data_IF_667092740386
#
_entry.id   IF_667092740386
#
_cell.length_a   1.000
_cell.length_b   1.000
_cell.length_c   1.000
_cell.angle_alpha   90.00
_cell.angle_beta   90.00
_cell.angle_gamma   90.00
#
_symmetry.space_group_name_H-M   'P 1'
#
loop_
_entity.id
_entity.type
_entity.pdbx_description
1 polymer ?
#
# COMPACT_ATOMS: atom_id res chain seq x y z
N UNK A 1 20.86 20.90 -10.60
CA UNK A 1 19.92 21.71 -9.77
C UNK A 1 18.65 21.77 -9.74
N UNK A 2 17.79 20.60 -10.30
CA UNK A 2 16.19 20.29 -10.46
C UNK A 2 16.25 19.79 -9.78
N UNK A 3 17.00 18.43 -9.45
CA UNK A 3 16.15 17.70 -7.79
C UNK A 3 16.31 17.76 -6.74
N UNK A 4 17.04 18.79 -6.59
CA UNK A 4 17.37 19.49 -5.02
C UNK A 4 15.62 20.55 -4.86
N UNK A 5 15.09 20.27 -5.73
CA UNK A 5 14.31 21.51 -5.54
C UNK A 5 13.25 20.86 -5.06
N UNK A 6 12.94 19.58 -5.44
CA UNK A 6 12.08 18.56 -4.90
C UNK A 6 12.36 17.94 -3.35
N UNK A 7 13.78 17.60 -3.03
CA UNK A 7 14.52 17.50 -2.07
C UNK A 7 13.39 18.07 -0.05
N UNK A 8 13.05 19.39 -0.71
CA UNK A 8 12.36 20.05 0.62
C UNK A 8 10.82 19.52 0.42
N UNK A 9 10.39 19.00 1.37
CA UNK A 9 9.00 18.78 1.79
C UNK A 9 8.31 19.13 2.39
N UNK A 10 9.36 20.94 2.93
CA UNK A 10 8.50 21.74 3.65
C UNK A 10 8.93 23.06 3.20
N UNK A 11 9.77 23.42 2.16
CA UNK A 11 9.72 24.58 1.54
C UNK A 11 9.40 24.87 0.37
N UNK A 12 7.99 26.20 0.41
CA UNK A 12 7.24 26.90 -0.47
C UNK A 12 8.07 26.93 -2.10
N UNK A 13 7.93 26.94 -2.57
CA UNK A 13 8.01 27.07 -4.06
C UNK A 13 8.84 28.43 -4.21
N UNK A 14 8.20 29.59 -4.03
CA UNK A 14 9.23 30.64 -3.03
C UNK A 14 10.54 30.56 -2.81
N UNK A 15 10.38 29.74 -1.47
CA UNK A 15 11.80 29.61 -0.72
C UNK A 15 12.77 28.57 -1.42
N UNK A 16 12.09 27.81 -2.38
CA UNK A 16 13.25 27.27 -3.13
C UNK A 16 13.77 28.17 -4.07
N UNK A 17 13.19 29.13 -4.70
CA UNK A 17 12.93 30.19 -5.71
C UNK A 17 14.49 31.23 -5.21
N UNK A 18 14.08 31.43 -3.85
CA UNK A 18 14.90 32.26 -2.76
C UNK A 18 16.39 31.49 -2.32
N UNK A 19 16.03 29.85 -2.29
CA UNK A 19 17.71 29.26 -2.24
C UNK A 19 18.25 29.52 -3.26
N UNK A 20 17.62 29.34 -4.89
CA UNK A 20 18.47 29.36 -6.03
C UNK A 20 19.13 30.95 -6.22
N UNK A 21 18.09 31.66 -5.96
CA UNK A 21 18.33 32.81 -6.20
C UNK A 21 20.16 33.34 -5.38
N UNK A 22 20.09 32.81 -4.24
CA UNK A 22 20.91 33.04 -2.99
C UNK A 22 22.07 32.40 -3.55
N UNK A 23 22.17 30.87 -4.01
CA UNK A 23 23.35 29.92 -4.12
C UNK A 23 23.92 30.84 -5.68
N UNK A 24 23.09 31.29 -6.73
CA UNK A 24 23.59 31.63 -7.83
C UNK A 24 24.40 33.31 -8.11
N UNK A 25 23.87 33.75 -6.81
CA UNK A 25 23.97 35.60 -6.94
C UNK A 25 22.81 36.01 -7.77
N UNK A 26 21.76 35.69 -8.45
CA UNK A 26 20.90 36.47 -9.35
C UNK A 26 19.27 36.32 -8.69
N UNK A 27 18.52 37.79 -9.46
CA UNK A 27 17.50 38.14 -8.81
C UNK A 27 16.44 36.94 -9.17
N UNK A 28 15.56 37.19 -7.77
CA UNK A 28 15.00 35.40 -7.99
C UNK A 28 13.57 36.12 -8.90
N UNK A 29 13.36 36.78 -9.47
CA UNK A 29 12.52 36.43 -10.65
C UNK A 29 13.14 35.99 -12.26
N UNK A 30 14.34 35.64 -12.01
CA UNK A 30 15.01 35.09 -13.05
C UNK A 30 15.44 33.68 -12.74
N UNK A 31 15.17 33.43 -11.49
CA UNK A 31 15.07 31.67 -11.47
C UNK A 31 14.02 31.13 -12.40
N UNK A 32 12.74 31.80 -12.96
CA UNK A 32 12.13 31.25 -13.28
C UNK A 32 12.71 31.18 -14.42
N UNK A 33 13.11 31.86 -15.06
CA UNK A 33 13.84 31.85 -17.18
C UNK A 33 14.58 30.91 -16.81
N UNK A 34 15.65 30.11 -15.52
CA UNK A 34 16.63 29.38 -15.72
C UNK A 34 15.32 27.79 -15.38
N UNK A 35 14.49 27.86 -14.30
CA UNK A 35 14.20 26.87 -14.64
C UNK A 35 12.79 26.24 -15.89
N UNK A 36 12.67 26.97 -16.66
CA UNK A 36 12.13 27.26 -17.88
C UNK A 36 13.14 26.82 -19.00
N UNK A 37 14.42 26.72 -18.99
CA UNK A 37 15.17 26.65 -19.96
C UNK A 37 15.52 24.92 -19.65
N UNK A 38 15.83 24.86 -18.16
CA UNK A 38 16.35 23.72 -17.78
C UNK A 38 15.30 22.45 -17.88
N UNK A 39 13.98 22.87 -18.09
CA UNK A 39 12.93 21.73 -18.39
C UNK A 39 12.75 21.48 -19.84
N UNK A 40 13.63 22.23 -20.42
CA UNK A 40 13.62 21.93 -21.90
C UNK A 40 15.08 21.03 -22.35
N UNK A 41 15.78 20.91 -21.37
CA UNK A 41 16.90 20.03 -21.74
C UNK A 41 16.18 18.74 -22.01
N UNK A 42 17.39 18.20 -22.99
CA UNK A 42 16.82 16.76 -23.31
C UNK A 42 17.15 15.84 -22.40
N UNK A 43 18.03 16.02 -21.44
CA UNK A 43 17.97 15.11 -20.36
C UNK A 43 16.92 15.37 -19.07
N UNK A 44 16.10 16.36 -19.21
CA UNK A 44 15.14 16.73 -18.31
C UNK A 44 13.65 16.06 -18.60
N UNK A 45 13.44 16.51 -20.31
CA UNK A 45 12.34 15.84 -20.79
C UNK A 45 12.55 14.55 -20.54
N UNK A 46 13.62 13.53 -20.88
CA UNK A 46 13.73 12.19 -20.47
C UNK A 46 13.57 11.77 -19.26
N UNK A 47 14.25 12.44 -18.08
CA UNK A 47 13.48 12.71 -16.99
C UNK A 47 12.42 12.41 -16.59
N UNK A 48 11.26 13.14 -16.97
CA UNK A 48 9.70 13.33 -16.94
C UNK A 48 9.16 12.26 -17.44
N UNK A 49 9.60 11.70 -18.23
CA UNK A 49 8.86 10.36 -18.74
C UNK A 49 9.85 8.72 -18.38
N UNK A 50 10.79 9.01 -18.20
CA UNK A 50 11.51 7.28 -17.90
C UNK A 50 10.76 6.82 -16.72
N UNK A 51 11.41 5.88 -17.11
CA UNK A 51 10.62 4.35 -16.24
C UNK A 51 11.08 4.74 -14.63
N UNK A 52 10.07 4.87 -13.47
CA UNK A 52 10.67 4.75 -12.26
C UNK A 52 10.77 3.25 -11.50
N UNK A 53 12.45 3.22 -10.73
CA UNK A 53 12.40 1.60 -10.82
C UNK A 53 12.13 1.84 -8.74
N UNK A 54 11.48 0.68 -8.22
CA UNK A 54 11.20 0.79 -6.70
C UNK A 54 12.48 1.07 -6.24
N UNK A 55 12.21 2.28 -5.00
CA UNK A 55 13.54 2.83 -3.82
C UNK A 55 13.04 1.85 -2.92
N UNK A 56 14.39 1.23 -2.27
CA UNK A 56 14.41 0.57 -1.14
C UNK A 56 14.87 1.43 -0.05
N UNK A 57 14.39 1.89 1.01
CA UNK A 57 14.50 2.48 1.93
C UNK A 57 15.23 1.87 3.29
N UNK A 58 16.96 1.77 3.20
CA UNK A 58 17.43 1.15 4.43
C UNK A 58 17.07 2.60 5.55
N UNK A 59 16.88 2.56 6.68
CA UNK A 59 16.26 3.53 7.73
C UNK A 59 16.93 3.25 8.76
N UNK A 60 17.75 3.50 9.73
CA UNK A 60 18.04 4.16 11.05
C UNK A 60 16.60 4.37 12.01
N UNK A 61 16.95 3.37 12.91
CA UNK A 61 15.31 3.60 13.83
C UNK A 61 15.14 4.76 14.42
N UNK A 62 15.92 5.82 14.45
CA UNK A 62 15.39 7.51 14.80
C UNK A 62 14.15 7.90 13.68
N UNK A 63 14.80 7.34 12.33
CA UNK A 63 14.09 8.49 11.50
C UNK A 63 13.13 7.53 10.74
N UNK A 64 12.49 6.29 11.56
CA UNK A 64 11.75 5.43 10.98
C UNK A 64 10.53 5.86 10.86
N UNK A 65 9.82 6.67 11.86
CA UNK A 65 8.60 7.40 12.03
C UNK A 65 8.28 8.55 10.91
N UNK A 66 9.15 8.87 10.40
CA UNK A 66 9.12 9.76 9.30
C UNK A 66 8.87 9.77 8.19
N UNK A 67 7.45 10.15 7.29
CA UNK A 67 6.89 9.40 6.24
C UNK A 67 7.54 10.37 5.23
N UNK A 68 8.90 9.01 5.40
CA UNK A 68 9.55 9.47 3.87
C UNK A 68 9.35 9.64 2.27
N UNK A 69 8.31 8.34 2.10
CA UNK A 69 7.40 8.52 1.16
C UNK A 69 6.82 9.21 0.92
N UNK A 70 6.47 10.63 1.16
CA UNK A 70 4.99 11.28 0.84
C UNK A 70 6.12 12.73 0.91
N UNK A 71 7.63 12.43 0.63
CA UNK A 71 8.82 13.44 0.18
C UNK A 71 8.46 13.81 -1.31
N UNK A 72 8.52 15.10 -1.64
CA UNK A 72 8.35 15.54 -3.25
C UNK A 72 9.55 15.03 -4.02
N UNK A 73 10.66 14.18 -3.47
CA UNK A 73 11.92 14.01 -4.48
C UNK A 73 11.19 12.28 -5.04
N UNK A 74 10.29 11.83 -4.20
CA UNK A 74 10.23 10.61 -3.82
C UNK A 74 8.45 10.52 -3.75
N UNK A 75 7.79 11.28 -4.70
CA UNK A 75 6.44 11.21 -4.53
C UNK A 75 5.87 10.44 -6.32
N UNK A 76 7.19 10.45 -7.01
CA UNK A 76 6.89 9.95 -8.57
C UNK A 76 7.51 8.05 -8.34
N UNK A 77 8.01 8.21 -7.36
CA UNK A 77 8.91 7.15 -6.78
C UNK A 77 7.86 5.83 -5.99
N UNK A 78 8.23 4.44 -6.86
CA UNK A 78 7.22 3.61 -5.68
C UNK A 78 8.58 3.29 -4.93
N UNK A 79 7.70 3.29 -3.36
CA UNK A 79 8.88 3.48 -2.48
C UNK A 79 8.50 2.02 -1.46
N UNK A 80 9.30 1.69 -0.69
CA UNK A 80 9.58 0.97 0.55
C UNK A 80 10.33 0.52 1.48
N UNK A 81 10.31 0.02 2.49
CA UNK A 81 11.42 -0.12 3.51
C UNK A 81 11.88 -1.39 3.76
N UNK A 82 13.10 -1.55 4.12
CA UNK A 82 13.60 -2.54 4.89
C UNK A 82 14.72 -2.12 6.00
N UNK A 83 14.95 -3.28 7.39
CA UNK A 83 15.73 -2.38 8.43
C UNK A 83 16.86 -2.93 7.99
N UNK A 84 17.55 -4.05 7.08
CA UNK A 84 18.57 -3.77 6.58
C UNK A 84 19.03 -4.64 5.50
N UNK A 85 19.98 -4.84 5.21
CA UNK A 85 20.56 -5.22 3.78
C UNK A 85 20.77 -6.58 3.88
N UNK A 86 20.91 -7.50 4.98
CA UNK A 86 20.37 -8.72 5.49
C UNK A 86 19.34 -9.23 5.22
N UNK A 87 18.13 -8.51 5.90
CA UNK A 87 17.31 -8.87 5.81
C UNK A 87 16.59 -8.78 4.35
N UNK A 88 16.90 -7.81 3.85
CA UNK A 88 16.87 -8.16 2.26
C UNK A 88 17.22 -9.44 1.67
N UNK A 89 18.27 -9.68 1.54
CA UNK A 89 19.09 -10.51 0.78
C UNK A 89 18.11 -11.44 1.21
N UNK A 90 17.92 -11.91 2.55
CA UNK A 90 17.28 -13.10 3.04
C UNK A 90 16.14 -13.31 2.46
N UNK A 91 15.09 -11.97 2.37
CA UNK A 91 13.57 -11.90 1.87
C UNK A 91 13.67 -12.40 0.42
N UNK A 92 14.81 -12.05 -0.40
CA UNK A 92 15.13 -12.20 -1.55
C UNK A 92 15.59 -13.90 -1.72
N UNK A 93 16.13 -14.12 -1.02
CA UNK A 93 16.82 -15.54 -1.62
C UNK A 93 15.52 -16.53 -0.65
N UNK A 94 14.39 -16.17 0.31
CA UNK A 94 13.26 -16.98 0.24
C UNK A 94 12.62 -16.93 -0.67
N UNK A 95 12.37 -15.84 -1.93
CA UNK A 95 11.28 -15.68 -2.99
C UNK A 95 11.76 -15.76 -4.43
N UNK A 96 13.22 -16.04 -4.28
CA UNK A 96 13.83 -15.87 -5.50
C UNK A 96 13.23 -16.07 -6.64
N UNK A 97 12.26 -17.84 -6.64
CA UNK A 97 11.75 -18.29 -7.61
C UNK A 97 10.72 -17.70 -8.44
N UNK A 98 10.13 -16.63 -7.38
CA UNK A 98 8.88 -15.68 -7.72
C UNK A 98 9.43 -14.53 -7.95
N UNK A 99 10.00 -14.12 -8.02
CA UNK A 99 10.98 -12.79 -8.25
C UNK A 99 11.55 -12.53 -9.76
N UNK A 100 10.48 -11.44 -10.77
CA UNK A 100 10.85 -11.16 -12.09
C UNK A 100 11.21 -10.01 -12.03
N UNK A 101 12.11 -9.08 -12.83
CA UNK A 101 12.35 -7.74 -13.05
C UNK A 101 12.62 -7.24 -11.65
N UNK A 102 13.07 -7.49 -10.70
CA UNK A 102 13.61 -7.28 -9.50
C UNK A 102 12.20 -6.98 -8.48
N UNK A 103 11.37 -7.87 -8.64
CA UNK A 103 9.72 -7.66 -7.65
C UNK A 103 9.35 -9.13 -7.93
N UNK A 104 8.62 -9.01 -6.35
CA UNK A 104 7.88 -10.07 -6.04
C UNK A 104 7.06 -10.54 -6.78
N UNK A 105 6.34 -11.60 -7.77
CA UNK A 105 4.91 -11.81 -8.49
C UNK A 105 4.11 -12.35 -7.54
N UNK A 106 3.01 -11.96 -6.73
CA UNK A 106 2.02 -12.24 -6.28
C UNK A 106 0.86 -12.38 -7.10
N UNK A 107 0.00 -14.30 -6.90
CA UNK A 107 -1.38 -14.18 -7.81
C UNK A 107 -2.52 -13.67 -6.87
N UNK A 108 -3.34 -12.96 -7.53
CA UNK A 108 -4.45 -12.66 -7.40
C UNK A 108 -5.27 -13.21 -6.67
N UNK A 109 -5.28 -14.69 -7.34
CA UNK A 109 -6.32 -15.74 -7.16
C UNK A 109 -6.82 -16.39 -5.57
N UNK A 110 -5.84 -16.21 -4.73
CA UNK A 110 -5.84 -16.74 -3.01
C UNK A 110 -5.43 -15.42 -2.69
N UNK A 111 -6.56 -14.98 -1.85
CA UNK A 111 -6.40 -14.25 -0.41
C UNK A 111 -7.60 -14.35 0.46
N UNK A 112 -7.53 -13.80 1.46
CA UNK A 112 -7.77 -14.23 2.79
C UNK A 112 -8.14 -12.82 3.32
N UNK A 113 -9.58 -12.30 4.20
CA UNK A 113 -9.48 -11.03 4.57
C UNK A 113 -10.37 -11.53 5.82
N UNK A 114 -9.44 -10.84 7.18
CA UNK A 114 -10.43 -10.95 8.52
C UNK A 114 -10.81 -9.28 8.84
N UNK A 115 -12.04 -8.95 9.01
CA UNK A 115 -12.57 -7.49 9.04
C UNK A 115 -13.44 -7.40 10.30
N UNK A 116 -13.32 -6.44 11.36
CA UNK A 116 -13.34 -6.22 12.66
C UNK A 116 -13.89 -7.38 13.30
N UNK A 117 -12.09 -8.20 13.92
CA UNK A 117 -12.79 -9.60 14.29
C UNK A 117 -12.89 -9.44 15.93
N UNK A 118 -13.25 -8.02 16.50
CA UNK A 118 -13.44 -7.55 18.18
C UNK A 118 -14.90 -7.00 18.12
N UNK A 119 -15.38 -7.04 16.88
CA UNK A 119 -17.26 -6.35 16.81
C UNK A 119 -17.05 -5.31 16.98
N UNK A 120 -16.26 -4.14 17.28
CA UNK A 120 -15.87 -2.94 18.19
C UNK A 120 -15.59 -1.97 16.94
N UNK A 121 -15.80 -1.93 15.63
CA UNK A 121 -15.51 -1.00 14.46
C UNK A 121 -16.66 -1.13 13.31
N UNK A 122 -17.74 -1.40 14.12
CA UNK A 122 -18.88 -1.21 12.58
C UNK A 122 -19.17 -0.78 11.51
N UNK A 123 -18.23 0.87 11.40
CA UNK A 123 -18.07 1.44 10.56
C UNK A 123 -17.17 1.06 9.62
N UNK A 124 -16.04 0.21 10.08
CA UNK A 124 -15.16 -0.32 9.00
C UNK A 124 -15.63 -1.47 8.59
N UNK A 125 -16.38 -2.18 9.21
CA UNK A 125 -17.00 -3.53 8.82
C UNK A 125 -18.11 -3.29 7.39
N UNK A 126 -18.66 -2.41 7.60
CA UNK A 126 -19.71 -1.77 6.85
C UNK A 126 -19.22 -0.70 5.80
N UNK A 127 -18.62 -0.60 5.93
CA UNK A 127 -17.53 0.12 4.57
C UNK A 127 -16.65 -1.18 3.78
N UNK A 128 -15.62 -1.70 4.54
CA UNK A 128 -15.00 -2.86 3.72
C UNK A 128 -16.16 -4.32 3.04
N UNK A 129 -16.87 -4.45 4.03
CA UNK A 129 -17.49 -5.82 3.62
C UNK A 129 -18.38 -5.47 1.94
N UNK A 130 -19.04 -4.84 1.06
CA UNK A 130 -19.07 -4.55 0.28
C UNK A 130 -18.39 -4.36 -0.42
N UNK A 131 -16.86 -3.62 -0.19
CA UNK A 131 -15.96 -3.58 -1.31
C UNK A 131 -15.02 -4.96 -0.99
N UNK A 132 -14.48 -5.52 -0.75
CA UNK A 132 -14.11 -6.88 -0.89
C UNK A 132 -14.54 -8.07 -1.49
N UNK A 133 -15.92 -8.17 -0.82
CA UNK A 133 -16.97 -9.37 -1.80
C UNK A 133 -17.15 -9.07 -2.89
N UNK A 134 -17.01 -7.35 -3.22
CA UNK A 134 -17.31 -6.46 -4.81
C UNK A 134 -15.91 -6.87 -5.78
N UNK A 135 -14.53 -6.87 -5.21
CA UNK A 135 -13.28 -6.17 -5.98
C UNK A 135 -12.42 -7.83 -5.68
N UNK A 136 -12.94 -8.94 -4.62
CA UNK A 136 -12.43 -9.78 -4.54
C UNK A 136 -13.40 -11.11 -4.48
N UNK A 137 -14.19 -11.70 -5.56
CA UNK A 137 -15.19 -12.72 -5.31
C UNK A 137 -14.63 -14.00 -5.05
N UNK A 138 -12.86 -14.38 -5.62
CA UNK A 138 -12.62 -15.59 -5.50
C UNK A 138 -12.31 -15.88 -3.62
N UNK A 139 -11.95 -14.18 -2.91
CA UNK A 139 -11.29 -14.46 -1.95
C UNK A 139 -12.23 -15.22 -0.40
N UNK A 140 -11.43 -15.47 0.13
CA UNK A 140 -12.31 -16.19 1.49
C UNK A 140 -12.08 -14.70 2.52
N UNK A 141 -12.94 -15.41 3.40
CA UNK A 141 -12.81 -14.63 4.98
C UNK A 141 -13.94 -13.63 5.74
N UNK A 142 -13.58 -13.46 6.95
CA UNK A 142 -14.55 -13.20 7.83
C UNK A 142 -15.25 -11.50 8.51
N UNK A 143 -15.99 -11.24 9.06
CA UNK A 143 -16.66 -10.23 9.09
C UNK A 143 -17.21 -10.25 10.74
N UNK A 144 -16.62 -9.21 12.10
CA UNK A 144 -17.37 -9.85 12.76
C UNK A 144 -17.32 -10.83 13.84
N UNK A 145 -16.07 -12.04 13.55
CA UNK A 145 -15.78 -13.04 13.57
C UNK A 145 -14.10 -13.12 13.94
N UNK A 146 -14.18 -13.04 15.51
CA UNK A 146 -11.99 -13.45 16.21
C UNK A 146 -12.23 -14.81 15.47
N UNK A 147 -10.84 -14.80 14.74
CA UNK A 147 -10.31 -15.70 14.24
C UNK A 147 -9.66 -16.84 15.49
N UNK A 148 -9.30 -18.12 15.44
CA UNK A 148 -8.73 -18.77 16.27
C UNK A 148 -7.32 -18.69 15.76
N UNK A 149 -6.48 -19.04 16.68
CA UNK A 149 -4.92 -18.81 16.16
C UNK A 149 -4.21 -19.72 15.11
N UNK A 150 -4.93 -20.83 15.03
CA UNK A 150 -4.96 -21.70 14.12
C UNK A 150 -5.40 -21.47 13.09
N UNK A 151 -5.85 -20.90 12.78
CA UNK A 151 -7.04 -20.31 11.45
C UNK A 151 -6.01 -19.04 10.96
N UNK A 152 -5.85 -17.76 11.76
CA UNK A 152 -4.55 -16.85 11.49
C UNK A 152 -2.68 -17.23 11.35
N UNK A 153 -2.72 -18.46 11.74
CA UNK A 153 -1.65 -19.23 11.48
C UNK A 153 -2.00 -19.69 9.75
N UNK A 154 -3.29 -20.31 9.60
CA UNK A 154 -3.45 -20.99 8.41
C UNK A 154 -3.42 -20.13 7.50
N UNK A 155 -3.75 -19.11 7.29
CA UNK A 155 -4.04 -17.43 6.76
C UNK A 155 -2.46 -17.23 6.21
N UNK A 156 -1.51 -17.33 7.06
CA UNK A 156 -0.47 -16.20 6.39
C UNK A 156 0.55 -17.64 5.93
N UNK A 157 0.51 -18.83 6.08
CA UNK A 157 1.06 -19.95 5.51
C UNK A 157 0.70 -20.52 4.09
N UNK A 158 -0.92 -20.60 3.77
CA UNK A 158 -1.53 -20.69 2.63
C UNK A 158 -2.34 -19.73 1.78
N UNK A 159 -2.10 -18.61 2.32
CA UNK A 159 -2.72 -17.88 0.89
C UNK A 159 -1.40 -17.12 0.19
N UNK A 160 -1.76 -16.05 -0.69
CA UNK A 160 -0.98 -15.33 -0.91
C UNK A 160 -1.07 -13.84 -1.03
N UNK A 161 -2.17 -13.26 -0.07
CA UNK A 161 -3.17 -12.19 0.33
C UNK A 161 -3.55 -12.32 1.60
N UNK A 162 -3.48 -11.30 2.36
CA UNK A 162 -3.60 -11.39 3.63
C UNK A 162 -4.04 -10.08 3.79
N UNK A 163 -5.42 -9.55 4.34
CA UNK A 163 -5.57 -8.62 4.87
C UNK A 163 -6.61 -8.79 6.26
N UNK A 164 -5.71 -7.82 7.01
CA UNK A 164 -6.20 -8.17 8.49
C UNK A 164 -6.74 -6.17 8.23
N UNK A 165 -7.87 -5.96 9.24
CA UNK A 165 -8.86 -4.87 9.18
C UNK A 165 -9.07 -4.89 10.74
N UNK A 166 -8.58 -4.14 11.72
CA UNK A 166 -8.75 -4.38 13.24
C UNK A 166 -7.67 -3.43 13.91
N UNK A 167 -7.81 -3.54 15.29
CA UNK A 167 -7.17 -3.09 16.05
C UNK A 167 -5.44 -3.47 16.12
N UNK A 168 -4.23 -2.25 15.46
CA UNK A 168 -2.97 -3.20 15.57
C UNK A 168 -2.71 -3.84 14.32
N UNK A 169 -2.07 -4.87 14.61
CA UNK A 169 -1.66 -6.16 13.95
C UNK A 169 -1.98 -7.08 13.64
N UNK A 170 -3.08 -7.42 14.46
CA UNK A 170 -3.19 -9.24 14.99
C UNK A 170 -2.68 -9.61 16.38
N UNK A 171 -1.75 -8.84 16.59
CA UNK A 171 -0.88 -9.75 17.59
C UNK A 171 -1.71 -10.33 18.87
N UNK A 172 -3.24 -9.71 18.72
CA UNK A 172 -4.36 -10.41 19.93
C UNK A 172 -4.53 -11.49 19.30
N UNK A 173 -4.18 -12.56 18.47
CA UNK A 173 -4.59 -13.42 17.67
C UNK A 173 -3.89 -14.24 17.66
N UNK A 174 -2.20 -14.37 17.41
CA UNK A 174 -1.15 -14.72 17.46
C UNK A 174 0.09 -13.95 17.37
N UNK A 175 0.54 -14.18 18.15
CA UNK A 175 1.46 -13.61 18.89
C UNK A 175 2.87 -13.71 17.93
N UNK A 176 3.91 -12.11 18.40
CA UNK A 176 4.73 -12.12 17.09
C UNK A 176 5.92 -12.86 17.22
N UNK A 177 6.44 -13.99 18.50
CA UNK A 177 7.12 -15.03 18.95
C UNK A 177 6.41 -16.54 18.09
N UNK A 178 5.48 -16.53 18.19
CA UNK A 178 4.89 -17.36 17.03
C UNK A 178 4.67 -17.52 15.64
N UNK A 179 4.58 -15.84 15.23
CA UNK A 179 4.77 -15.45 13.72
C UNK A 179 5.71 -16.20 13.44
N UNK A 180 7.18 -15.79 14.01
CA UNK A 180 8.67 -15.72 13.58
C UNK A 180 9.02 -17.18 13.01
N UNK A 181 7.93 -17.89 13.95
CA UNK A 181 8.35 -19.71 13.59
C UNK A 181 7.64 -20.33 12.89
N UNK A 182 6.84 -19.38 11.62
CA UNK A 182 6.36 -19.59 10.68
C UNK A 182 7.10 -19.61 9.48
N UNK A 183 6.52 -19.62 7.84
CA UNK A 183 7.11 -19.72 6.69
C UNK A 183 5.77 -18.57 6.26
N UNK A 184 5.60 -17.32 6.07
CA UNK A 184 4.34 -16.70 5.95
C UNK A 184 4.75 -16.45 4.18
N UNK A 185 3.81 -16.61 3.63
CA UNK A 185 3.79 -16.79 2.01
C UNK A 185 3.29 -15.07 1.55
N UNK A 186 2.57 -14.65 2.23
CA UNK A 186 1.51 -14.12 2.47
C UNK A 186 1.64 -12.45 2.21
N UNK A 187 1.87 -11.71 0.97
CA UNK A 187 1.56 -10.14 1.07
C UNK A 187 0.73 -9.66 2.06
N UNK A 188 1.09 -9.26 3.12
CA UNK A 188 0.21 -8.70 4.26
C UNK A 188 0.14 -7.33 4.29
N UNK A 189 -1.23 -7.12 4.90
CA UNK A 189 -1.86 -5.90 5.07
C UNK A 189 -2.67 -5.94 6.64
N UNK A 190 -1.47 -5.21 7.09
CA UNK A 190 -2.36 -5.11 8.51
C UNK A 190 -3.15 -3.33 8.87
N UNK A 191 -3.96 -3.15 8.27
CA UNK A 191 -4.85 -1.90 8.25
C UNK A 191 -5.62 -1.32 9.59
N UNK A 192 -4.80 -2.00 10.93
CA UNK A 192 -4.77 -0.99 11.85
C UNK A 192 -3.85 0.04 12.43
N UNK A 193 -4.24 0.98 13.44
CA UNK A 193 -3.37 1.61 14.20
C UNK A 193 -2.00 1.42 14.64
N UNK A 194 -1.28 2.04 14.03
CA UNK A 194 0.63 1.86 14.42
C UNK A 194 0.93 0.53 14.76
N UNK A 195 0.46 -0.57 13.54
CA UNK A 195 0.46 -2.13 13.15
C UNK A 195 2.16 -2.13 12.50
N UNK A 196 2.60 -1.02 11.84
CA UNK A 196 4.12 -1.31 11.54
C UNK A 196 4.95 -0.47 11.88
N UNK A 197 4.63 -0.18 13.34
CA UNK A 197 5.58 1.09 14.14
C UNK A 197 6.41 0.22 14.42
N UNK A 198 7.39 1.01 14.92
CA UNK A 198 8.27 0.13 16.13
C UNK A 198 8.46 0.94 17.66
N UNK A 199 8.34 0.08 18.56
CA UNK A 199 8.21 0.74 19.79
C UNK A 199 9.68 0.38 20.45
N UNK A 200 9.75 2.03 21.04
CA UNK A 200 11.28 1.66 21.82
C UNK A 200 10.89 1.19 23.42
N UNK A 201 11.79 0.01 23.38
CA UNK A 201 11.56 -1.15 24.49
C UNK A 201 12.63 -0.57 25.68
N UNK A 202 13.11 0.83 25.64
CA UNK A 202 14.38 1.01 26.43
C UNK A 202 15.02 0.44 26.77
N UNK A 203 16.18 1.79 27.68
CA UNK A 203 17.83 0.94 27.44
C UNK A 203 18.32 1.12 26.23
N UNK A 204 19.66 0.08 25.93
CA UNK A 204 20.26 0.18 24.85
C UNK A 204 19.69 -0.99 23.76
N UNK A 205 18.42 -0.93 23.70
CA UNK A 205 17.87 -1.95 22.94
C UNK A 205 17.27 -1.35 21.43
N UNK A 206 17.88 -2.08 20.45
CA UNK A 206 16.86 -1.74 19.23
C UNK A 206 15.12 -1.65 19.39
N UNK A 207 14.78 -0.90 18.77
CA UNK A 207 13.00 -0.80 18.36
C UNK A 207 12.75 -1.93 17.84
N UNK A 208 11.45 -2.50 18.15
CA UNK A 208 11.07 -3.80 18.05
C UNK A 208 9.69 -3.33 17.59
N UNK A 209 8.75 -3.89 16.84
CA UNK A 209 7.76 -3.89 16.39
C UNK A 209 7.30 -5.01 15.47
N UNK A 210 5.69 -5.33 15.20
CA UNK A 210 5.05 -6.63 15.00
C UNK A 210 5.66 -6.93 13.53
N UNK A 211 5.75 -6.01 12.31
CA UNK A 211 6.70 -6.32 11.28
C UNK A 211 8.01 -6.86 11.06
N UNK A 212 8.74 -6.73 12.30
CA UNK A 212 9.92 -7.61 12.42
C UNK A 212 9.53 -9.18 12.69
N UNK A 213 8.71 -9.67 12.91
CA UNK A 213 8.62 -10.89 13.15
C UNK A 213 7.70 -11.27 11.82
N UNK A 214 6.81 -10.84 11.03
CA UNK A 214 6.78 -10.92 9.72
C UNK A 214 7.93 -11.64 8.76
N UNK A 215 8.80 -10.10 9.01
CA UNK A 215 9.72 -10.39 8.16
C UNK A 215 10.94 -11.62 8.60
N UNK A 216 11.28 -12.01 9.87
CA UNK A 216 11.91 -13.32 10.44
C UNK A 216 11.35 -14.65 9.93
N UNK A 217 10.22 -14.65 9.69
CA UNK A 217 9.10 -15.19 8.88
C UNK A 217 9.06 -15.18 7.36
N UNK A 218 9.57 -14.51 7.07
CA UNK A 218 10.04 -14.22 5.59
C UNK A 218 8.63 -13.72 4.30
N UNK A 219 7.96 -12.79 5.71
CA UNK A 219 6.59 -12.23 5.22
C UNK A 219 7.46 -11.36 3.52
N UNK A 220 6.85 -11.92 2.75
CA UNK A 220 7.41 -10.70 1.50
C UNK A 220 7.65 -9.43 1.53
N UNK A 221 6.02 -8.98 2.04
CA UNK A 221 5.83 -7.40 2.47
C UNK A 221 5.06 -7.49 2.89
N UNK A 222 4.79 -6.23 4.17
CA UNK A 222 4.34 -6.20 5.09
C UNK A 222 3.76 -4.28 4.51
N UNK A 223 2.32 -4.15 4.93
CA UNK A 223 2.13 -3.03 5.05
C UNK A 223 1.05 -2.43 6.30
N UNK A 224 1.08 -1.28 6.73
CA UNK A 224 0.54 -0.95 7.22
C UNK A 224 1.01 0.43 7.86
N UNK A 225 0.63 0.91 9.04
CA UNK A 225 0.51 2.42 9.75
C UNK A 225 1.25 2.47 10.57
N UNK A 226 2.26 3.71 10.57
CA UNK A 226 3.04 4.26 11.11
C UNK A 226 2.70 4.65 12.59
N UNK A 227 1.56 5.33 12.53
CA UNK A 227 0.67 5.83 13.58
C UNK A 227 -0.70 5.39 14.00
N UNK A 228 -1.11 6.38 14.85
CA UNK A 228 -3.00 5.73 14.91
C UNK A 228 -3.55 6.72 14.06
N UNK A 229 -4.48 6.34 13.04
CA UNK A 229 -5.20 6.66 11.88
C UNK A 229 -6.81 6.75 12.02
N UNK A 230 -7.83 7.74 11.90
CA UNK A 230 -9.19 6.95 12.29
C UNK A 230 -9.70 6.11 11.12
N UNK A 231 -10.52 5.39 11.51
CA UNK A 231 -10.92 4.55 10.64
C UNK A 231 -11.81 4.67 9.10
N UNK A 232 -12.24 5.99 9.10
CA UNK A 232 -12.67 6.77 8.00
C UNK A 232 -11.61 7.10 6.80
N UNK A 233 -10.90 7.67 7.47
CA UNK A 233 -8.92 7.90 6.34
C UNK A 233 -8.66 6.85 6.02
N UNK A 234 -8.38 5.58 6.95
CA UNK A 234 -7.54 4.42 7.19
C UNK A 234 -7.94 3.35 5.77
N UNK A 235 -9.56 3.79 6.31
CA UNK A 235 -10.56 2.68 5.25
C UNK A 235 -10.37 2.90 3.51
N UNK A 236 -10.91 4.70 3.83
CA UNK A 236 -10.40 5.10 2.10
C UNK A 236 -8.79 4.86 1.36
N UNK A 237 -7.63 5.19 2.22
CA UNK A 237 -6.48 4.70 1.75
C UNK A 237 -6.35 3.16 1.32
N UNK A 238 -6.81 2.38 2.15
CA UNK A 238 -7.28 1.05 2.33
C UNK A 238 -7.81 0.65 0.62
N UNK A 239 -8.99 1.02 0.46
CA UNK A 239 -10.00 0.83 -0.95
C UNK A 239 -9.64 1.40 -1.30
N UNK A 240 -8.94 2.71 -1.86
CA UNK A 240 -8.29 3.11 -3.08
C UNK A 240 -6.87 2.33 -3.51
N UNK A 241 -5.81 1.82 -2.60
CA UNK A 241 -4.99 1.11 -3.00
C UNK A 241 -5.31 -0.12 -3.73
N UNK A 242 -6.80 -0.71 -3.28
CA UNK A 242 -6.68 -2.43 -3.40
C UNK A 242 -7.31 -2.46 -4.65
N UNK A 243 -8.18 -0.97 -5.09
CA UNK A 243 -9.33 -0.67 -6.60
C UNK A 243 -8.10 -0.64 -6.98
N UNK A 244 -7.03 0.47 -7.02
CA UNK A 244 -5.87 0.52 -8.15
C UNK A 244 -4.90 -1.02 -8.15
N UNK A 245 -4.69 -2.01 -7.13
CA UNK A 245 -4.05 -3.03 -7.40
C UNK A 245 -4.31 -4.00 -7.88
N UNK A 246 -5.72 -4.10 -7.51
CA UNK A 246 -6.54 -5.52 -7.68
C UNK A 246 -6.92 -5.59 -9.62
N UNK A 247 -6.50 -6.90 -9.81
CA UNK A 247 -7.05 -7.02 -11.45
C UNK A 247 -8.58 -6.74 -11.59
N UNK A 248 -9.26 -6.44 -12.64
CA UNK A 248 -10.61 -6.15 -12.73
C UNK A 248 -11.35 -7.47 -12.58
N UNK A 249 -12.66 -7.51 -11.94
CA UNK A 249 -13.48 -8.55 -12.12
C UNK A 249 -14.11 -8.30 -13.37
N UNK A 250 -14.79 -9.72 -13.49
CA UNK A 250 -15.74 -9.52 -15.04
C UNK A 250 -17.27 -8.70 -14.22
N UNK A 251 -17.74 -8.68 -13.28
CA UNK A 251 -18.69 -7.34 -13.08
C UNK A 251 -17.83 -6.18 -13.59
N UNK A 252 -17.03 -5.58 -13.34
CA UNK A 252 -16.29 -4.23 -13.43
C UNK A 252 -16.36 -4.58 -15.17
N UNK A 253 -16.00 -5.42 -15.63
CA UNK A 253 -15.87 -5.36 -17.33
C UNK A 253 -17.29 -5.11 -17.84
N UNK A 254 -18.19 -5.72 -17.44
CA UNK A 254 -19.20 -5.45 -17.98
C UNK A 254 -19.97 -4.45 -17.61
N UNK A 255 -19.89 -3.84 -16.51
CA UNK A 255 -20.36 -2.80 -16.27
C UNK A 255 -19.78 -1.73 -17.50
N UNK A 256 -18.40 -1.34 -17.74
CA UNK A 256 -17.90 -0.98 -18.67
C UNK A 256 -18.26 -0.53 -19.93
N UNK A 257 -18.81 -2.10 -20.38
CA UNK A 257 -19.04 -2.23 -21.19
C UNK A 257 -20.45 -1.43 -21.77
N UNK A 258 -21.64 -2.15 -21.11
CA UNK A 258 -22.67 -1.54 -21.05
C UNK A 258 -23.09 0.30 -20.52
N UNK A 259 -21.65 0.84 -20.35
CA UNK A 259 -21.79 1.95 -19.62
C UNK A 259 -22.59 1.93 -18.56
N UNK A 260 -22.70 1.05 -17.45
CA UNK A 260 -23.32 1.21 -16.59
C UNK A 260 -22.70 1.69 -15.44
N UNK A 261 -23.51 2.65 -14.60
CA UNK A 261 -22.63 2.61 -13.46
C UNK A 261 -22.71 1.47 -12.30
N UNK A 262 -21.68 1.24 -12.08
CA UNK A 262 -21.75 -0.10 -10.90
C UNK A 262 -22.67 0.16 -9.45
N UNK A 263 -23.48 -0.47 -9.72
CA UNK A 263 -24.63 -0.10 -7.94
C UNK A 263 -24.04 0.56 -7.11
N UNK A 264 -24.50 1.22 -6.88
CA UNK A 264 -23.51 1.74 -5.63
C UNK A 264 -23.54 1.01 -4.39
N UNK A 265 -22.93 0.15 -3.58
CA UNK A 265 -22.93 -0.28 -2.51
C UNK A 265 -23.38 0.62 -1.24
N UNK A 266 -24.72 0.24 -0.77
CA UNK A 266 -25.79 0.45 -0.42
C UNK A 266 -25.22 2.38 0.56
N UNK A 267 -25.80 3.15 -0.08
CA UNK A 267 -25.41 4.67 0.38
C UNK A 267 -25.07 4.35 1.84
N UNK A 268 -23.60 4.31 2.09
CA UNK A 268 -23.27 4.55 3.62
C UNK A 268 -23.04 6.39 3.35
N UNK A 269 -24.34 7.05 3.60
CA UNK A 269 -24.04 7.99 4.09
C UNK A 269 -23.41 8.15 5.88
N UNK A 270 -21.98 8.04 5.26
CA UNK A 270 -21.54 8.45 6.76
C UNK A 270 -20.89 10.09 6.45
N UNK A 271 -21.21 10.72 7.21
CA UNK A 271 -20.70 12.31 6.73
C UNK A 271 -19.44 12.96 7.19
N UNK A 272 -18.55 11.81 8.10
CA UNK A 272 -17.71 11.51 8.42
C UNK A 272 -16.29 10.84 7.12
N UNK A 273 -16.91 10.31 6.14
CA UNK A 273 -16.70 9.13 5.29
C UNK A 273 -16.39 9.93 4.04
N UNK A 274 -15.20 9.91 3.91
CA UNK A 274 -14.69 10.36 1.82
C UNK A 274 -15.80 8.98 0.76
N UNK A 275 -15.80 9.76 -0.15
CA UNK A 275 -16.60 9.00 -1.47
C UNK A 275 -16.13 7.69 -1.31
N UNK A 276 -15.71 6.56 -0.83
CA UNK A 276 -14.75 5.90 -0.91
C UNK A 276 -14.71 4.95 -2.28
N UNK A 277 -15.81 5.02 -3.01
CA UNK A 277 -16.31 4.32 -3.31
C UNK A 277 -16.59 5.30 -5.42
N UNK A 278 -16.36 6.40 -5.34
CA UNK A 278 -16.38 7.50 -6.68
C UNK A 278 -15.40 8.55 -6.08
N UNK A 279 -14.13 8.65 -6.32
CA UNK A 279 -13.94 10.17 -6.87
C UNK A 279 -14.11 10.25 -8.53
N UNK A 280 -15.47 11.37 -8.10
CA UNK A 280 -16.26 11.76 -9.43
C UNK A 280 -14.94 11.30 -10.77
N UNK A 281 -15.67 10.94 -11.44
CA UNK A 281 -14.97 10.70 -12.65
C UNK A 281 -13.64 9.93 -12.95
N UNK A 282 -13.19 9.18 -11.83
CA UNK A 282 -11.98 8.32 -11.88
C UNK A 282 -12.15 6.69 -12.89
N UNK A 283 -11.95 6.82 -14.14
CA UNK A 283 -11.78 5.92 -15.21
C UNK A 283 -11.14 4.47 -14.21
N UNK A 284 -11.13 3.45 -13.73
CA UNK A 284 -10.45 2.35 -13.27
C UNK A 284 -9.02 1.95 -14.38
N UNK A 285 -8.04 2.07 -13.31
CA UNK A 285 -7.04 2.28 -13.98
C UNK A 285 -5.90 1.19 -13.23
N UNK A 286 -6.03 0.25 -13.92
CA UNK A 286 -4.91 -1.03 -13.22
C UNK A 286 -3.56 -0.80 -12.76
N UNK A 287 -2.74 -1.09 -12.03
CA UNK A 287 -1.74 -0.43 -11.06
C UNK A 287 -0.97 -1.69 -10.77
N UNK A 288 -0.52 -3.24 -11.31
CA UNK A 288 -0.41 -3.94 -10.40
C UNK A 288 0.73 -3.75 -9.88
N UNK A 289 1.89 -2.97 -10.26
CA UNK A 289 2.73 -2.52 -9.11
C UNK A 289 2.29 -2.36 -7.45
N UNK A 290 2.26 -2.59 -6.49
CA UNK A 290 1.53 -2.57 -5.52
C UNK A 290 2.21 -0.96 -4.86
N UNK A 291 3.54 -0.85 -5.47
CA UNK A 291 3.93 0.69 -4.59
C UNK A 291 3.74 1.64 -5.17
N UNK A 292 3.58 1.47 -6.50
CA UNK A 292 2.72 2.37 -7.63
C UNK A 292 1.24 2.64 -7.19
N UNK A 293 0.86 1.82 -6.93
CA UNK A 293 -0.98 1.46 -6.36
C UNK A 293 -1.19 2.46 -5.25
N UNK A 294 -0.02 2.17 -4.09
CA UNK A 294 0.11 2.85 -2.42
C UNK A 294 0.09 4.49 -3.15
N UNK A 295 0.99 5.04 -3.49
CA UNK A 295 1.49 6.31 -4.09
C UNK A 295 0.09 6.66 -5.23
N UNK A 296 -0.13 6.23 -5.87
CA UNK A 296 -1.88 6.87 -6.36
C UNK A 296 -2.90 6.90 -5.66
N UNK A 297 -2.96 6.07 -4.31
CA UNK A 297 -3.68 6.16 -3.39
C UNK A 297 -3.39 7.08 -2.60
N UNK A 298 -2.19 8.26 -2.18
CA UNK A 298 -2.02 9.05 -1.25
C UNK A 298 -2.14 10.45 -1.90
N UNK A 299 -1.96 10.03 -3.81
CA UNK A 299 -2.78 11.66 -4.16
C UNK A 299 -4.28 11.80 -4.55
N UNK A 300 -4.71 10.54 -4.04
CA UNK A 300 -6.13 10.31 -4.09
C UNK A 300 -6.74 11.08 -2.74
N UNK A 301 -6.30 10.62 -1.38
CA UNK A 301 -6.94 10.94 -0.46
C UNK A 301 -6.53 12.61 0.01
N UNK A 302 -7.44 13.17 0.14
CA UNK A 302 -7.84 13.98 1.15
C UNK A 302 -7.25 14.12 2.74
N UNK A 303 -6.88 13.40 2.91
CA UNK A 303 -6.36 13.44 4.59
C UNK A 303 -5.04 12.95 4.71
N UNK A 304 -3.72 14.06 4.43
CA UNK A 304 -2.21 14.06 4.46
C UNK A 304 -1.77 12.88 5.83
N UNK A 305 -2.25 13.37 7.05
CA UNK A 305 -2.16 12.50 8.00
C UNK A 305 -2.26 11.12 8.32
N UNK A 306 -3.16 10.56 7.32
CA UNK A 306 -3.74 9.27 7.54
C UNK A 306 -2.93 8.32 6.19
N UNK A 307 -2.90 9.63 4.51
CA UNK A 307 -1.89 8.36 4.02
C UNK A 307 -0.73 8.71 4.27
N UNK A 308 -0.08 9.47 4.81
CA UNK A 308 1.34 9.92 5.21
C UNK A 308 1.70 8.63 6.28
N UNK A 309 0.83 7.79 6.80
CA UNK A 309 0.78 7.16 7.78
C UNK A 309 1.14 5.48 7.42
N UNK A 310 0.87 5.56 5.98
CA UNK A 310 0.57 4.30 5.41
C UNK A 310 2.39 3.75 5.10
N UNK A 311 2.87 2.79 5.25
CA UNK A 311 4.18 2.38 5.00
C UNK A 311 4.07 0.82 4.78
N UNK A 312 5.15 0.12 3.53
CA UNK A 312 5.39 -0.70 2.95
C UNK A 312 6.43 -1.12 3.35
N UNK A 313 6.85 -2.36 3.78
CA UNK A 313 7.82 -2.67 4.22
C UNK A 313 8.21 -3.94 3.25
N UNK A 314 9.46 -4.46 2.70
CA UNK A 314 10.15 -5.54 2.25
C UNK A 314 9.82 -5.70 0.63
N UNK A 315 9.80 -6.72 0.11
CA UNK A 315 10.37 -6.72 -1.64
C UNK A 315 9.03 -6.16 -2.58
N UNK A 316 9.47 -5.19 -3.38
CA UNK A 316 8.63 -4.68 -4.23
C UNK A 316 8.01 -5.21 -5.01
N UNK A 317 6.42 -5.76 -4.69
CA UNK A 317 5.64 -6.70 -4.98
C UNK A 317 4.80 -6.05 -6.68
N UNK A 318 4.44 -7.03 -7.35
CA UNK A 318 3.28 -7.00 -8.56
C UNK A 318 2.91 -8.14 -8.49
N UNK A 319 1.14 -7.58 -8.69
CA UNK A 319 0.03 -8.77 -9.17
C UNK A 319 -0.06 -9.01 -10.18
N UNK A 320 -0.98 -10.46 -10.58
CA UNK A 320 -0.98 -11.18 -11.37
C UNK A 320 -2.08 -12.15 -11.33
N UNK A 321 -2.62 -12.53 -12.05
CA UNK A 321 -3.66 -13.54 -12.24
C UNK A 321 -5.19 -12.93 -11.84
N UNK A 322 -6.23 -13.63 -11.16
CA UNK A 322 -7.78 -12.96 -11.75
C UNK A 322 -8.05 -12.92 -9.57
N UNK A 323 -9.29 -12.76 -9.92
CA UNK A 323 -10.18 -12.25 -8.79
C UNK A 323 -11.59 -12.57 -8.32
N UNK A 324 -11.58 -13.21 -9.76
CA UNK A 324 -12.99 -13.79 -10.07
C UNK A 324 -12.86 -15.29 -9.58
N UNK A 325 -14.09 -16.29 -9.26
CA UNK A 325 -14.03 -17.58 -9.44
C UNK A 325 -13.59 -18.29 -10.43
N UNK A 326 -12.66 -19.44 -10.69
CA UNK A 326 -13.34 -19.90 -11.90
C UNK A 326 -14.08 -20.53 -12.03
N UNK A 327 -14.71 -20.28 -12.82
CA UNK A 327 -16.10 -20.91 -13.41
C UNK A 327 -15.94 -22.19 -13.88
N UNK A 328 -16.48 -23.43 -13.23
CA UNK A 328 -16.09 -24.46 -13.36
C UNK A 328 -16.66 -24.91 -15.22
N UNK A 329 -15.91 -25.15 -16.06
CA UNK A 329 -16.63 -24.94 -17.45
C UNK A 329 -17.46 -25.94 -17.47
N UNK A 330 -19.06 -25.09 -17.97
CA UNK A 330 -19.88 -25.73 -18.02
C UNK A 330 -19.76 -26.54 -19.31
N UNK A 331 -19.88 -27.80 -18.61
CA UNK A 331 -20.20 -28.98 -20.34
C UNK A 331 -21.22 -28.18 -21.21
N UNK A 332 -20.80 -27.54 -22.26
CA UNK A 332 -21.46 -27.59 -23.10
C UNK A 332 -22.12 -29.09 -23.84
N UNK A 333 -23.90 -29.11 -23.11
CA UNK A 333 -24.32 -29.94 -23.32
C UNK A 333 -24.21 -30.09 -25.27
N UNK A 334 -24.11 -31.03 -25.90
CA UNK A 334 -24.84 -30.93 -26.90
C UNK A 334 -26.61 -31.30 -27.14
N UNK A 335 -26.98 -30.11 -27.81
CA UNK A 335 -27.95 -30.56 -27.66
C UNK A 335 -28.37 -29.81 -29.76
#
# INVERSE_FOLDING_TARGET
MYFLAKASAFLLEWQLRRGVADCLEIPIAATKDIARQLSKLHDAVQLQTARRHPVILILDEELELFPWEMLNILQDHPVCRVPNLHMLYALYKAHERNISRGRFEVDASSGYYIVNPEQNLPRNEKRLRPFLTSRAPSWNGTFGVAPSSEQFRDVLQNYNIFIYAGHGSGSQFLQGDEIQKLNVQAVTFLFGCSSVTSKDLGGRIEPAGMWHFYHIASCPMVIGNLWAVTDAASDAITVHTLHNWLPRTQDMVIDEEQERMPLKPCYVKDPDAPELWRPNGYRWKHEPDLLSAIRRSHTANKHYMASAALAARGLPVVIRGQVDKDIPAKSLGSG
#
